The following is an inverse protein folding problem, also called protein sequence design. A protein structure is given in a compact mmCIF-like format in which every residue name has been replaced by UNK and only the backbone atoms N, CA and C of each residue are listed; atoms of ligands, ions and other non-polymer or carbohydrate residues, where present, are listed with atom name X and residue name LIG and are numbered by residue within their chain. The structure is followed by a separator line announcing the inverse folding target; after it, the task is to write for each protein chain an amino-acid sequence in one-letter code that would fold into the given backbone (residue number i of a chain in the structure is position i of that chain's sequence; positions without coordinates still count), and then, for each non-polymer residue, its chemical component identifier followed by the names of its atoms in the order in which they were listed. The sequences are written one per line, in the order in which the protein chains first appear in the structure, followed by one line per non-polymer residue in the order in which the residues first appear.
data_IF_547073390899
#
_entry.id   IF_547073390899
#
_cell.length_a   1.000
_cell.length_b   1.000
_cell.length_c   1.000
_cell.angle_alpha   90.00
_cell.angle_beta   90.00
_cell.angle_gamma   90.00
#
_symmetry.space_group_name_H-M   'P 1'
#
loop_
_entity.id
_entity.type
_entity.pdbx_description
1 polymer ?
#
# COMPACT_ATOMS: atom_id res chain seq x y z
N UNK A 1 -67.29 -28.83 9.76
CA UNK A 1 -66.56 -29.07 8.40
C UNK A 1 -67.84 -27.32 8.18
N UNK A 2 -66.71 -26.79 7.50
CA UNK A 2 -65.40 -26.36 7.17
C UNK A 2 -65.25 -24.54 7.32
N UNK A 3 -63.98 -24.83 7.55
CA UNK A 3 -62.81 -23.44 7.55
C UNK A 3 -63.20 -22.46 5.97
N UNK A 4 -63.17 -21.27 6.40
CA UNK A 4 -63.07 -20.46 5.21
C UNK A 4 -61.95 -19.16 5.37
N UNK A 5 -60.71 -19.06 5.07
CA UNK A 5 -59.80 -18.35 5.55
C UNK A 5 -59.97 -16.98 5.23
N UNK A 6 -60.01 -15.69 5.80
CA UNK A 6 -59.61 -14.64 5.61
C UNK A 6 -58.19 -13.80 5.30
N UNK A 7 -58.01 -13.43 3.31
CA UNK A 7 -56.70 -13.73 3.12
C UNK A 7 -56.23 -12.19 4.08
N UNK A 8 -55.21 -11.90 4.94
CA UNK A 8 -54.39 -11.04 5.50
C UNK A 8 -53.33 -10.24 4.44
N UNK A 9 -53.08 -9.65 4.19
CA UNK A 9 -52.48 -9.03 3.08
C UNK A 9 -51.11 -8.75 4.14
N UNK A 10 -49.87 -9.31 3.87
CA UNK A 10 -48.54 -9.23 4.95
C UNK A 10 -47.80 -8.27 4.13
N UNK A 11 -48.29 -6.94 4.37
CA UNK A 11 -47.18 -5.96 4.18
C UNK A 11 -45.50 -5.94 4.62
N UNK A 12 -44.80 -6.79 4.04
CA UNK A 12 -43.58 -6.47 4.39
C UNK A 12 -42.81 -5.22 4.44
N UNK A 13 -41.90 -4.72 5.36
CA UNK A 13 -41.74 -3.61 5.32
C UNK A 13 -40.25 -4.18 5.02
N UNK A 14 -39.83 -3.99 3.35
CA UNK A 14 -37.97 -3.71 3.32
C UNK A 14 -37.57 -2.93 3.93
N UNK A 15 -36.51 -3.62 4.76
CA UNK A 15 -35.80 -2.95 5.57
C UNK A 15 -34.53 -2.61 4.30
N UNK A 16 -34.32 -1.60 4.20
CA UNK A 16 -33.54 -0.88 2.99
C UNK A 16 -32.06 -1.55 4.20
N UNK A 17 -31.09 -2.45 3.94
CA UNK A 17 -29.88 -2.69 4.53
C UNK A 17 -29.27 -2.03 3.58
N UNK A 18 -28.96 -0.66 3.55
CA UNK A 18 -27.92 0.05 3.31
C UNK A 18 -26.36 -0.89 3.32
N UNK A 19 -26.28 -1.26 2.64
CA UNK A 19 -24.60 -2.08 2.42
C UNK A 19 -23.79 -0.86 2.31
N UNK A 20 -23.42 -0.01 3.23
CA UNK A 20 -22.33 0.50 2.65
C UNK A 20 -21.22 0.05 2.45
N UNK A 21 -21.08 -0.13 0.92
CA UNK A 21 -19.44 -0.77 0.10
C UNK A 21 -18.12 0.30 1.29
N UNK A 22 -17.65 -0.72 1.78
CA UNK A 22 -16.52 0.13 2.73
C UNK A 22 -15.32 0.23 1.40
N UNK A 23 -14.99 1.19 1.29
CA UNK A 23 -13.61 1.93 0.62
C UNK A 23 -12.83 0.90 1.43
N UNK A 24 -12.28 -0.02 1.20
CA UNK A 24 -10.72 -0.12 1.71
C UNK A 24 -9.92 0.76 1.20
N UNK A 25 -9.64 1.33 2.18
CA UNK A 25 -8.51 2.57 2.21
C UNK A 25 -6.91 1.42 1.15
N UNK A 26 -7.16 1.38 0.61
CA UNK A 26 -5.36 0.85 -0.17
C UNK A 26 -4.61 1.78 0.27
N UNK A 27 -3.74 0.82 0.91
CA UNK A 27 -2.11 1.35 1.19
C UNK A 27 -1.59 0.95 -0.29
N UNK A 28 -1.56 1.94 -1.23
CA UNK A 28 -1.36 1.93 -2.04
C UNK A 28 0.34 1.22 -2.68
N UNK A 29 0.69 -0.05 -2.62
CA UNK A 29 2.10 -0.72 -2.54
C UNK A 29 2.38 -0.73 -3.93
N UNK A 30 3.24 0.24 -4.44
CA UNK A 30 4.18 0.37 -5.72
C UNK A 30 4.48 -0.72 -5.77
N UNK A 31 4.65 -1.67 -6.24
CA UNK A 31 5.27 -3.14 -6.48
C UNK A 31 3.98 -4.34 -5.96
N UNK A 32 4.44 -5.75 -5.48
CA UNK A 32 4.30 -6.89 -5.46
C UNK A 32 5.15 -7.48 -3.79
N UNK A 33 4.96 -8.11 -3.52
CA UNK A 33 4.96 -8.50 -2.29
C UNK A 33 6.18 -9.86 -2.59
N UNK A 34 7.55 -9.29 -3.03
CA UNK A 34 8.64 -9.38 -2.89
C UNK A 34 9.23 -9.93 -1.50
N UNK A 35 8.31 -10.90 -1.64
CA UNK A 35 8.47 -11.56 0.33
C UNK A 35 10.14 -11.64 0.78
N UNK A 36 11.27 -10.35 0.98
CA UNK A 36 12.39 -10.55 1.35
C UNK A 36 12.81 -10.88 2.89
N UNK A 37 13.39 -12.28 3.13
CA UNK A 37 13.66 -12.44 4.58
C UNK A 37 14.29 -11.35 4.96
N UNK A 38 14.00 -11.01 6.02
CA UNK A 38 14.40 -10.07 7.21
C UNK A 38 15.75 -10.31 7.39
N UNK A 39 16.57 -8.98 6.89
CA UNK A 39 18.22 -9.04 6.56
C UNK A 39 18.81 -9.18 8.19
N UNK A 40 18.22 -8.84 9.29
CA UNK A 40 18.58 -8.72 10.57
C UNK A 40 17.69 -9.18 11.74
N UNK A 41 17.90 -9.74 12.84
CA UNK A 41 16.75 -10.45 13.80
C UNK A 41 16.31 -9.05 14.17
N UNK A 42 17.26 -7.93 14.69
CA UNK A 42 16.49 -6.50 15.06
C UNK A 42 15.58 -5.71 14.24
N UNK A 43 15.89 -6.08 12.93
CA UNK A 43 14.72 -5.51 11.69
C UNK A 43 13.62 -6.39 12.51
N UNK A 44 13.66 -8.06 11.86
CA UNK A 44 12.25 -8.61 12.40
C UNK A 44 11.75 -7.98 13.58
N UNK A 45 12.23 -7.98 14.73
CA UNK A 45 11.77 -7.68 16.03
C UNK A 45 10.98 -6.67 16.36
N UNK A 46 11.70 -5.35 15.39
CA UNK A 46 11.24 -3.77 15.01
C UNK A 46 10.07 -3.98 14.67
N UNK A 47 9.64 -4.31 13.01
CA UNK A 47 9.01 -5.01 12.65
C UNK A 47 7.55 -5.79 13.20
N UNK A 48 8.06 -6.72 13.55
CA UNK A 48 7.28 -7.75 14.71
C UNK A 48 6.52 -6.89 15.53
N UNK A 49 7.20 -5.88 16.17
CA UNK A 49 6.20 -5.16 17.38
C UNK A 49 5.08 -4.88 17.06
N UNK A 50 4.87 -3.82 15.56
CA UNK A 50 3.54 -3.19 15.41
C UNK A 50 3.51 -3.76 14.23
N UNK A 51 3.67 -4.10 13.43
CA UNK A 51 2.68 -4.90 12.11
C UNK A 51 2.89 -6.56 12.18
N UNK A 52 3.18 -7.10 12.95
CA UNK A 52 2.90 -8.57 12.86
C UNK A 52 1.42 -8.69 13.32
N UNK A 53 1.31 -7.84 14.42
CA UNK A 53 -0.66 -8.29 15.12
C UNK A 53 -1.08 -7.85 14.05
N UNK A 54 -0.88 -6.97 12.81
CA UNK A 54 -1.48 -6.51 11.55
C UNK A 54 -1.98 -7.44 10.79
N UNK A 55 -0.61 -8.26 10.26
CA UNK A 55 -0.05 -9.47 9.52
C UNK A 55 -1.11 -10.31 9.65
N UNK A 56 -1.15 -11.11 11.14
CA UNK A 56 -1.78 -12.05 11.50
C UNK A 56 -3.09 -11.84 12.09
N UNK A 57 -3.65 -10.78 11.15
CA UNK A 57 -5.46 -10.21 11.78
C UNK A 57 -5.63 -10.53 13.20
N UNK A 58 -4.98 -10.17 14.09
CA UNK A 58 -5.14 -9.52 15.90
C UNK A 58 -5.81 -8.28 15.55
N UNK A 59 -5.38 -7.06 14.91
CA UNK A 59 -5.85 -6.28 15.01
C UNK A 59 -6.23 -5.73 13.42
N UNK A 60 -6.88 -4.78 12.99
CA UNK A 60 -7.03 -3.95 12.04
C UNK A 60 -7.18 -2.48 11.91
N UNK A 61 -5.67 -1.87 11.82
CA UNK A 61 -5.08 -0.69 11.80
C UNK A 61 -4.29 -0.55 10.27
N UNK A 62 -4.17 0.91 9.96
CA UNK A 62 -2.98 1.01 9.23
C UNK A 62 -1.38 -0.25 9.41
N UNK A 63 -0.53 0.01 8.69
CA UNK A 63 0.76 -0.43 8.29
C UNK A 63 1.67 0.66 9.13
N UNK A 64 2.44 0.40 9.50
CA UNK A 64 3.86 1.43 10.30
C UNK A 64 4.98 1.44 9.48
N UNK A 65 4.92 -0.09 8.97
CA UNK A 65 6.65 -0.37 7.95
C UNK A 65 6.04 -0.86 6.67
N UNK A 66 5.22 -1.77 6.92
CA UNK A 66 4.24 -2.46 5.81
C UNK A 66 4.33 -3.83 6.27
N UNK A 67 3.88 -4.71 5.19
CA UNK A 67 3.47 -6.05 5.31
C UNK A 67 4.61 -6.95 4.99
N UNK A 68 5.95 -6.63 4.46
CA UNK A 68 6.80 -7.09 4.69
C UNK A 68 8.33 -6.28 4.18
N UNK A 69 9.35 -7.04 4.21
CA UNK A 69 10.52 -6.29 4.04
C UNK A 69 10.33 -6.16 2.48
N UNK A 70 10.64 -4.53 1.80
CA UNK A 70 10.00 -4.30 0.25
C UNK A 70 11.79 -4.74 -0.17
N UNK A 71 13.22 -4.80 0.59
CA UNK A 71 13.92 -5.37 -0.50
C UNK A 71 15.06 -6.16 0.67
N UNK A 72 16.06 -7.21 0.20
CA UNK A 72 17.46 -7.46 0.83
C UNK A 72 17.77 -6.49 1.37
N UNK A 73 18.44 -7.22 2.69
CA UNK A 73 19.50 -6.40 3.04
C UNK A 73 20.63 -5.67 2.37
N UNK A 74 21.10 -4.97 2.52
CA UNK A 74 22.39 -3.79 1.88
C UNK A 74 22.74 -3.48 2.79
N UNK A 75 24.35 -3.10 1.89
CA UNK A 75 25.71 -2.11 2.35
C UNK A 75 25.74 -1.02 1.99
N UNK A 76 25.32 0.38 2.87
CA UNK A 76 25.59 1.45 2.43
C UNK A 76 26.40 2.39 3.50
N UNK A 77 27.55 3.12 2.29
CA UNK A 77 28.42 3.68 3.07
C UNK A 77 28.65 4.99 4.33
N UNK A 78 28.67 4.47 5.12
CA UNK A 78 28.78 5.43 6.24
C UNK A 78 30.09 5.40 7.20
N UNK A 79 30.79 6.47 7.10
CA UNK A 79 31.72 6.87 7.56
C UNK A 79 32.27 6.82 8.87
N UNK A 80 31.29 6.61 10.21
CA UNK A 80 31.29 6.74 10.99
C UNK A 80 30.92 4.99 11.58
N UNK A 81 30.43 4.24 11.05
CA UNK A 81 30.24 2.98 11.41
C UNK A 81 31.37 1.78 11.00
N UNK A 82 31.86 1.16 12.11
CA UNK A 82 33.08 0.18 11.83
C UNK A 82 33.82 -0.64 10.55
N UNK A 83 32.85 -0.61 9.59
CA UNK A 83 33.16 -0.89 8.53
C UNK A 83 33.26 0.24 7.49
N UNK A 84 32.75 1.35 7.58
CA UNK A 84 32.71 2.42 6.74
C UNK A 84 31.12 2.18 6.14
N UNK A 85 30.46 0.84 6.83
CA UNK A 85 29.29 1.00 5.91
C UNK A 85 28.49 0.37 7.48
N UNK A 86 27.27 0.71 6.88
CA UNK A 86 26.03 0.62 7.57
C UNK A 86 25.08 -0.27 6.97
N UNK A 87 24.20 -1.47 7.63
CA UNK A 87 23.58 -2.30 6.85
C UNK A 87 21.86 -1.93 7.33
N UNK A 88 21.27 -2.00 6.22
CA UNK A 88 19.87 -1.35 5.89
C UNK A 88 19.19 -2.39 5.45
N UNK A 89 18.06 -2.18 5.65
CA UNK A 89 17.23 -2.48 4.81
C UNK A 89 15.62 -1.60 4.59
N UNK A 90 15.30 -1.76 3.31
CA UNK A 90 13.61 -1.04 2.75
C UNK A 90 12.95 -1.92 3.19
N UNK A 91 11.62 -1.25 3.74
CA UNK A 91 10.45 -1.62 3.66
C UNK A 91 9.27 -0.51 3.28
N UNK A 92 8.05 -0.74 2.52
CA UNK A 92 7.18 0.47 1.95
C UNK A 92 7.23 1.49 2.31
N UNK A 93 6.88 1.98 4.12
CA UNK A 93 6.78 3.06 4.83
C UNK A 93 8.28 3.39 5.44
N UNK A 94 9.02 2.39 4.88
CA UNK A 94 10.83 3.37 5.92
C UNK A 94 11.48 2.67 5.27
N UNK A 95 13.06 2.98 6.09
CA UNK A 95 13.92 1.67 5.80
C UNK A 95 14.33 1.68 7.44
N UNK A 96 14.47 0.60 7.66
CA UNK A 96 15.20 0.05 8.94
C UNK A 96 17.24 0.18 8.46
N UNK A 97 17.84 0.33 9.60
CA UNK A 97 19.64 0.73 9.51
C UNK A 97 20.08 0.37 11.43
N UNK A 98 21.07 -0.40 10.88
CA UNK A 98 22.26 -0.65 11.78
C UNK A 98 23.44 -0.04 11.74
N UNK A 99 23.77 1.44 12.16
CA UNK A 99 24.60 2.05 11.81
C UNK A 99 26.28 1.69 12.63
N UNK A 100 25.76 1.52 14.46
CA UNK A 100 26.66 1.15 15.06
C UNK A 100 26.45 -0.35 15.26
N UNK A 101 26.95 -1.60 14.57
CA UNK A 101 26.37 -2.95 15.14
C UNK A 101 26.80 -3.39 16.39
N UNK A 102 28.59 -2.57 17.13
CA UNK A 102 29.05 -2.38 18.76
C UNK A 102 27.95 -1.82 19.13
N UNK A 103 27.37 -0.74 18.93
CA UNK A 103 26.41 -0.37 19.93
C UNK A 103 25.34 -1.04 20.81
N UNK A 104 24.75 -0.37 21.54
CA UNK A 104 23.90 -1.39 22.62
C UNK A 104 22.33 -1.46 22.12
N UNK A 105 22.45 -3.01 21.64
CA UNK A 105 21.21 -3.39 20.81
C UNK A 105 19.72 -3.75 22.35
N UNK A 106 20.29 -3.17 23.33
CA UNK A 106 18.41 -3.17 24.06
C UNK A 106 18.16 -1.96 23.83
N UNK A 107 18.94 -0.93 23.29
CA UNK A 107 17.98 0.54 22.66
C UNK A 107 17.28 0.71 21.62
N UNK A 108 15.93 1.17 22.19
CA UNK A 108 15.90 1.20 20.69
C UNK A 108 15.93 2.37 19.48
N UNK A 109 17.58 2.62 19.86
CA UNK A 109 17.95 3.20 18.69
C UNK A 109 19.21 2.58 18.25
N UNK A 110 18.92 1.48 18.54
CA UNK A 110 19.79 0.55 17.79
C UNK A 110 19.81 0.07 16.33
N UNK A 111 18.45 0.35 16.06
CA UNK A 111 17.41 0.23 14.90
C UNK A 111 16.67 1.35 14.64
N UNK A 112 17.72 2.60 13.47
CA UNK A 112 16.87 3.66 13.29
C UNK A 112 16.58 3.79 11.80
N UNK A 113 15.98 4.81 11.49
CA UNK A 113 14.95 4.57 10.78
C UNK A 113 15.23 5.26 9.26
N UNK A 114 16.53 6.12 9.55
CA UNK A 114 17.71 6.91 8.38
C UNK A 114 16.25 7.90 8.50
N UNK A 115 17.04 9.23 7.63
CA UNK A 115 16.43 10.95 7.69
C UNK A 115 15.68 10.99 6.42
N UNK A 116 14.87 10.02 5.71
CA UNK A 116 14.70 9.54 4.60
C UNK A 116 13.98 10.98 3.89
N UNK A 117 12.87 11.14 4.86
CA UNK A 117 12.51 12.70 3.98
C UNK A 117 13.15 13.48 4.15
N UNK A 118 14.20 13.96 5.00
CA UNK A 118 15.25 15.07 4.99
C UNK A 118 16.30 14.82 4.28
N UNK A 119 16.27 13.77 3.74
CA UNK A 119 17.34 13.77 2.48
C UNK A 119 16.22 13.78 1.28
N UNK A 120 15.35 13.82 1.08
CA UNK A 120 14.77 13.83 -0.13
C UNK A 120 14.03 15.34 -0.35
N UNK A 121 13.84 15.77 0.45
CA UNK A 121 13.42 17.47 0.44
C UNK A 121 14.52 18.22 0.07
N UNK A 122 15.44 17.54 1.05
CA UNK A 122 17.15 18.61 0.56
C UNK A 122 17.75 18.60 -0.68
N UNK A 123 17.71 17.08 -1.07
CA UNK A 123 18.48 16.50 -1.79
C UNK A 123 19.94 15.77 -1.17
N UNK A 124 20.11 15.87 -0.09
CA UNK A 124 21.51 15.61 0.84
C UNK A 124 21.27 14.36 1.72
N UNK A 125 21.92 13.47 0.13
CA UNK A 125 22.25 11.77 1.28
C UNK A 125 22.82 11.52 2.05
N UNK A 126 23.00 11.22 3.27
CA UNK A 126 23.59 10.96 4.19
C UNK A 126 24.53 9.89 3.59
N UNK A 127 25.66 9.87 4.49
CA UNK A 127 27.05 9.53 4.06
C UNK A 127 27.90 8.62 5.36
N UNK A 128 27.75 9.57 6.45
CA UNK A 128 28.08 10.02 7.77
C UNK A 128 26.97 10.76 8.28
N UNK A 129 27.72 11.07 9.89
CA UNK A 129 27.22 12.00 10.80
C UNK A 129 26.86 13.11 10.51
N UNK A 130 28.44 13.59 9.75
CA UNK A 130 28.36 14.81 9.02
C UNK A 130 28.78 14.90 7.69
N UNK A 131 28.49 14.13 6.42
CA UNK A 131 29.28 13.85 5.31
C UNK A 131 27.96 13.71 4.46
N UNK A 132 27.60 14.58 3.36
CA UNK A 132 26.45 14.21 2.83
C UNK A 132 26.75 14.32 1.01
N UNK A 133 26.33 13.53 0.37
CA UNK A 133 26.08 13.82 -0.87
C UNK A 133 24.97 14.50 -1.82
N UNK A 134 25.29 15.52 -2.37
CA UNK A 134 24.47 16.31 -2.68
C UNK A 134 23.45 15.64 -4.43
N UNK A 135 22.36 15.67 -4.17
CA UNK A 135 21.85 15.09 -5.13
C UNK A 135 20.45 16.35 -5.91
N UNK A 136 19.59 16.01 -6.20
CA UNK A 136 18.58 16.99 -6.60
C UNK A 136 17.60 16.50 -5.43
N UNK A 137 16.37 17.70 -4.63
CA UNK A 137 15.46 16.97 -4.41
C UNK A 137 14.51 16.28 -5.44
N UNK A 138 13.43 15.45 -4.70
CA UNK A 138 12.87 14.33 -4.89
C UNK A 138 11.69 14.88 -5.92
N UNK A 139 11.87 14.55 -6.96
CA UNK A 139 10.37 14.88 -8.02
C UNK A 139 9.35 13.67 -7.69
N UNK A 140 9.11 13.20 -6.69
CA UNK A 140 8.10 12.27 -6.41
C UNK A 140 7.20 12.79 -5.58
N UNK A 141 6.15 12.34 -6.04
CA UNK A 141 4.05 13.14 -5.08
C UNK A 141 4.80 11.99 -3.54
N UNK A 142 4.28 13.12 -2.33
CA UNK A 142 4.68 12.48 -1.50
C UNK A 142 3.37 11.92 -1.02
N UNK A 143 2.23 11.64 -1.63
CA UNK A 143 1.04 11.32 -1.51
C UNK A 143 0.18 10.87 -2.46
N UNK A 144 -0.71 10.31 -2.62
CA UNK A 144 -1.46 9.94 -3.82
C UNK A 144 -0.71 8.93 -5.01
N UNK A 145 -1.18 9.04 -5.70
CA UNK A 145 -1.12 8.10 -7.09
C UNK A 145 0.19 8.81 -7.47
N UNK A 146 1.24 7.72 -8.11
CA UNK A 146 2.24 8.56 -8.53
C UNK A 146 2.52 9.40 -9.84
N UNK A 147 1.36 8.93 -10.70
CA UNK A 147 1.04 9.90 -11.86
C UNK A 147 -0.13 11.13 -11.50
N UNK A 148 0.13 11.17 -10.03
CA UNK A 148 -0.86 12.45 -10.14
C UNK A 148 -0.19 13.63 -10.47
N UNK A 149 -0.35 14.98 -11.17
CA UNK A 149 0.12 15.93 -11.57
C UNK A 149 0.05 17.26 -10.67
N UNK A 150 -1.06 16.90 -9.86
CA UNK A 150 -1.49 17.64 -8.45
C UNK A 150 -1.21 17.32 -7.29
N UNK A 151 -0.16 16.72 -7.32
CA UNK A 151 0.57 16.30 -6.25
C UNK A 151 1.53 16.91 -5.53
N UNK A 152 1.32 17.36 -4.37
CA UNK A 152 2.68 18.05 -4.36
C UNK A 152 4.06 16.80 -4.01
N UNK A 153 5.34 17.09 -4.10
CA UNK A 153 6.35 16.50 -3.99
C UNK A 153 7.47 16.57 -3.32
N UNK A 154 8.30 15.73 -3.31
CA UNK A 154 9.42 16.25 -1.47
C UNK A 154 10.23 17.32 -2.24
N UNK A 155 10.13 17.57 -3.18
CA UNK A 155 11.34 18.77 -3.91
C UNK A 155 10.17 20.36 -3.55
N UNK A 156 8.57 20.29 -4.06
CA UNK A 156 8.53 21.33 -3.48
C UNK A 156 7.85 21.78 -1.72
N UNK A 157 7.95 20.90 -1.02
CA UNK A 157 8.44 21.00 0.29
C UNK A 157 9.59 21.46 1.00
N UNK A 158 10.70 21.63 -0.05
CA UNK A 158 11.72 22.72 0.53
C UNK A 158 11.44 23.59 0.70
N UNK A 159 10.93 24.07 -0.01
CA UNK A 159 10.49 26.08 -0.04
C UNK A 159 9.70 25.97 1.68
N UNK A 160 9.04 25.22 1.85
CA UNK A 160 8.33 25.18 3.32
C UNK A 160 9.22 24.86 4.69
N UNK A 161 10.42 24.18 4.74
CA UNK A 161 11.31 23.88 5.82
C UNK A 161 11.48 25.58 6.60
N UNK A 162 11.53 26.07 6.05
CA UNK A 162 11.50 27.66 7.15
C UNK A 162 10.18 28.53 7.43
N UNK A 163 9.31 28.04 6.96
CA UNK A 163 8.15 28.76 7.44
C UNK A 163 7.74 28.16 9.18
N UNK A 164 7.39 29.66 9.57
CA UNK A 164 7.22 29.76 11.27
C UNK A 164 6.06 28.71 11.63
N UNK A 165 6.71 28.03 12.80
CA UNK A 165 5.63 27.42 13.56
C UNK A 165 4.18 27.78 13.71
N UNK A 166 3.16 27.46 13.32
CA UNK A 166 1.81 27.41 13.63
C UNK A 166 1.00 27.53 14.67
N UNK A 167 0.60 28.73 16.07
CA UNK A 167 0.50 28.48 16.85
C UNK A 167 -0.18 27.65 17.30
N UNK A 168 -0.26 26.88 18.78
CA UNK A 168 -0.88 25.84 19.83
C UNK A 168 -2.22 26.36 19.46
N UNK A 169 -2.85 25.28 19.16
CA UNK A 169 -4.86 25.25 19.57
C UNK A 169 -5.19 25.74 18.13
N UNK A 170 -4.60 26.54 17.33
CA UNK A 170 -5.04 26.79 15.71
C UNK A 170 -5.47 25.78 14.87
N UNK A 171 -6.99 26.17 14.42
CA UNK A 171 -7.28 25.29 13.38
C UNK A 171 -6.75 25.47 11.95
N UNK A 172 -6.19 24.28 11.72
CA UNK A 172 -5.76 24.01 10.55
C UNK A 172 -6.75 24.07 9.08
N UNK A 173 -6.55 25.25 8.22
CA UNK A 173 -7.46 25.39 7.12
C UNK A 173 -6.52 25.81 6.20
N UNK A 174 -4.94 25.85 5.72
CA UNK A 174 -4.42 25.89 5.11
C UNK A 174 -4.48 24.71 3.94
N UNK A 175 -4.43 25.32 2.73
CA UNK A 175 -4.21 24.63 1.20
C UNK A 175 -2.88 24.83 1.11
N UNK A 176 -2.34 23.72 0.56
CA UNK A 176 -0.90 23.84 -0.12
C UNK A 176 -1.15 23.18 -1.51
N UNK A 177 -0.93 23.73 -2.94
CA UNK A 177 -1.12 22.95 -4.15
C UNK A 177 0.52 23.24 -4.40
N UNK A 178 0.91 22.47 -6.21
CA UNK A 178 1.82 22.06 -6.53
C UNK A 178 2.71 23.18 -6.85
N UNK A 179 2.08 24.46 -7.04
CA UNK A 179 3.00 25.71 -7.01
C UNK A 179 3.77 26.35 -5.83
N UNK A 180 3.84 25.46 -4.75
CA UNK A 180 3.65 26.16 -3.48
C UNK A 180 2.90 26.94 -3.00
N UNK A 181 2.06 27.19 -3.28
CA UNK A 181 0.74 28.26 -3.01
C UNK A 181 0.39 28.00 -1.52
N UNK A 182 -0.09 28.71 -0.50
CA UNK A 182 -0.89 28.39 0.53
C UNK A 182 -2.00 29.12 0.52
N UNK A 183 -3.14 28.49 0.70
CA UNK A 183 -3.87 29.18 0.74
C UNK A 183 -5.36 28.76 1.64
N UNK A 184 -5.91 29.32 2.65
CA UNK A 184 -6.80 29.09 3.74
C UNK A 184 -8.02 29.35 3.15
N UNK A 185 -8.35 28.10 3.24
CA UNK A 185 -9.97 27.01 2.78
C UNK A 185 -10.61 26.94 4.06
N UNK A 186 -11.63 28.15 4.45
CA UNK A 186 -12.38 28.25 5.72
C UNK A 186 -13.17 26.69 5.76
N UNK A 187 -13.48 26.20 5.07
CA UNK A 187 -14.36 24.86 4.83
C UNK A 187 -13.78 23.76 5.62
N UNK A 188 -12.60 23.60 5.48
CA UNK A 188 -11.39 22.51 6.17
C UNK A 188 -11.87 23.08 7.92
N UNK A 189 -12.25 23.83 8.66
CA UNK A 189 -12.77 23.70 9.45
C UNK A 189 -13.90 23.03 9.82
N UNK A 190 -14.57 22.23 9.56
CA UNK A 190 -15.29 21.08 9.69
C UNK A 190 -14.81 20.46 10.36
N UNK A 191 -13.53 20.05 9.52
CA UNK A 191 -12.39 18.47 10.13
C UNK A 191 -11.91 18.72 11.37
N UNK A 192 -12.42 20.17 12.31
CA UNK A 192 -11.83 20.35 13.61
C UNK A 192 -10.06 19.92 13.58
N UNK A 193 -9.27 19.69 12.88
CA UNK A 193 -7.99 19.67 12.64
C UNK A 193 -7.27 20.85 13.35
N UNK A 194 -6.59 20.67 14.71
CA UNK A 194 -5.40 21.66 15.33
C UNK A 194 -4.15 21.85 15.10
N UNK A 195 -3.36 22.88 15.56
CA UNK A 195 -2.25 22.65 15.50
C UNK A 195 -2.01 22.04 16.87
N UNK A 196 -0.76 21.06 17.63
CA UNK A 196 -1.40 20.11 19.15
C UNK A 196 -0.30 20.50 19.85
N UNK A 197 1.08 20.07 19.13
CA UNK A 197 2.51 20.15 20.15
C UNK A 197 3.67 20.34 19.00
N UNK A 198 3.95 21.81 19.57
CA UNK A 198 5.34 22.89 19.14
C UNK A 198 6.39 22.09 19.58
N UNK A 199 6.97 21.68 18.39
CA UNK A 199 8.34 21.23 18.76
C UNK A 199 9.96 22.06 18.48
N UNK A 200 10.60 22.04 19.34
CA UNK A 200 11.31 23.31 19.23
C UNK A 200 12.77 22.44 19.29
N UNK A 201 13.91 21.81 18.78
CA UNK A 201 14.82 22.02 18.76
C UNK A 201 16.40 22.44 17.96
N UNK A 202 17.42 22.88 17.99
CA UNK A 202 18.31 22.94 17.10
C UNK A 202 18.38 22.69 15.75
N UNK A 203 17.64 23.95 14.98
CA UNK A 203 17.04 24.20 13.51
C UNK A 203 15.69 23.29 13.30
N UNK A 204 14.95 23.55 14.35
CA UNK A 204 13.64 22.91 14.36
C UNK A 204 12.73 23.10 15.43
N UNK A 205 11.84 23.89 14.25
CA UNK A 205 10.39 24.93 15.15
C UNK A 205 9.31 25.01 14.72
N UNK A 206 8.98 23.74 14.58
CA UNK A 206 7.17 23.38 14.25
C UNK A 206 6.24 22.64 14.64
N UNK A 207 5.09 22.76 14.36
CA UNK A 207 3.67 22.34 15.13
C UNK A 207 3.30 21.22 14.92
N UNK A 208 2.92 20.12 15.61
CA UNK A 208 2.21 18.57 15.14
C UNK A 208 1.16 19.00 14.87
N UNK A 209 0.39 18.50 13.87
CA UNK A 209 -1.21 18.59 13.99
C UNK A 209 -1.53 17.22 14.82
N UNK A 210 -2.70 17.68 15.21
CA UNK A 210 -4.09 16.70 16.26
C UNK A 210 -3.57 15.76 16.10
N UNK A 211 -4.65 14.66 14.79
CA UNK A 211 -4.44 13.37 14.36
C UNK A 211 -2.93 13.06 14.37
N UNK A 212 -1.94 13.56 14.23
CA UNK A 212 -0.57 12.92 13.88
C UNK A 212 -0.13 12.93 15.29
N UNK A 213 -0.51 14.04 15.85
CA UNK A 213 0.14 13.82 17.77
C UNK A 213 -0.22 12.78 18.81
N UNK A 214 -1.58 12.59 18.22
CA UNK A 214 -2.88 11.55 18.62
C UNK A 214 -2.10 10.49 18.04
N UNK A 215 -2.17 10.02 16.89
CA UNK A 215 -1.41 8.86 16.33
C UNK A 215 -0.01 8.37 16.53
N UNK A 216 1.05 9.26 17.11
CA UNK A 216 2.34 9.40 17.43
C UNK A 216 2.23 8.56 19.06
N UNK A 217 1.09 9.08 20.17
CA UNK A 217 1.10 8.78 21.41
C UNK A 217 -0.22 7.65 21.59
N UNK A 218 -0.49 7.05 20.56
CA UNK A 218 -1.15 5.63 20.70
C UNK A 218 -0.89 3.93 21.27
N UNK A 219 -1.60 3.97 21.38
CA UNK A 219 -1.78 2.37 21.85
C UNK A 219 -2.33 1.31 21.20
N UNK A 220 -1.68 0.37 21.11
CA UNK A 220 -2.28 -0.86 20.38
C UNK A 220 -2.01 -2.72 20.72
N UNK A 221 -2.71 -3.16 20.57
CA UNK A 221 -1.87 -4.50 20.78
C UNK A 221 -0.90 -4.58 19.64
N UNK A 222 0.73 -4.67 20.82
CA UNK A 222 1.72 -5.00 20.26
C UNK A 222 2.18 -6.79 20.19
N UNK A 223 3.39 -7.21 19.65
CA UNK A 223 4.01 -8.56 19.99
C UNK A 223 5.15 -7.89 20.40
N UNK A 224 5.77 -9.24 20.96
CA UNK A 224 6.75 -9.53 21.81
C UNK A 224 7.22 -10.64 21.51
N UNK A 225 8.39 -11.66 21.34
CA UNK A 225 8.81 -12.93 20.73
C UNK A 225 7.64 -13.77 22.07
N UNK A 226 6.49 -14.70 21.34
CA UNK A 226 5.37 -15.07 21.85
C UNK A 226 4.29 -15.03 22.57
N UNK A 227 4.42 -13.71 22.85
CA UNK A 227 2.97 -12.83 23.41
C UNK A 227 2.25 -11.70 22.77
N UNK A 228 1.22 -11.46 22.72
CA UNK A 228 0.84 -10.35 22.29
C UNK A 228 -0.04 -9.41 23.39
N UNK A 229 0.14 -8.48 23.52
CA UNK A 229 -0.75 -7.44 24.74
C UNK A 229 -0.38 -6.19 24.57
N UNK A 230 -1.61 -5.53 24.88
CA UNK A 230 -1.84 -3.86 24.61
C UNK A 230 -0.35 -3.29 25.41
N UNK A 231 0.08 -2.32 24.40
CA UNK A 231 1.23 -1.37 24.63
C UNK A 231 0.61 0.01 24.08
N UNK A 232 1.94 0.86 24.32
CA UNK A 232 2.12 2.23 23.02
C UNK A 232 2.61 1.63 21.59
N UNK A 233 2.35 2.02 20.84
CA UNK A 233 2.74 1.64 19.25
C UNK A 233 4.18 1.93 19.19
N UNK A 234 4.73 3.02 19.73
CA UNK A 234 5.77 3.76 19.86
C UNK A 234 6.34 4.71 21.36
N UNK A 235 7.32 3.39 21.61
CA UNK A 235 8.09 4.10 23.38
C UNK A 235 8.20 5.38 23.20
N UNK A 236 8.97 5.66 22.01
CA UNK A 236 8.69 7.19 22.08
C UNK A 236 7.98 8.03 20.73
N UNK A 237 7.16 8.87 20.76
CA UNK A 237 6.52 9.13 20.13
C UNK A 237 7.54 9.79 18.31
N UNK A 238 8.53 9.89 18.71
CA UNK A 238 9.50 10.31 17.82
C UNK A 238 10.65 9.60 17.24
N UNK A 239 10.03 8.04 17.49
CA UNK A 239 10.56 7.03 17.03
C UNK A 239 10.78 6.88 15.37
N UNK A 240 9.18 6.53 14.94
CA UNK A 240 8.79 5.91 13.51
C UNK A 240 9.29 7.38 12.47
N UNK A 241 8.45 8.48 13.17
CA UNK A 241 9.23 10.02 12.23
C UNK A 241 9.69 10.66 12.34
N UNK A 242 10.83 10.97 13.33
CA UNK A 242 11.27 11.87 14.12
C UNK A 242 10.53 13.27 14.10
N UNK A 243 11.62 14.85 14.10
CA UNK A 243 11.05 15.54 14.54
C UNK A 243 9.86 16.24 13.26
N UNK A 244 9.09 17.08 12.92
CA UNK A 244 8.40 17.72 12.26
C UNK A 244 9.18 18.80 11.56
N UNK A 245 9.29 18.62 9.96
CA UNK A 245 10.31 19.23 9.27
C UNK A 245 9.24 20.38 8.59
N UNK A 246 8.18 20.36 8.42
CA UNK A 246 6.86 21.38 7.93
C UNK A 246 5.98 21.35 8.97
N UNK A 247 5.19 22.59 8.49
CA UNK A 247 3.76 22.73 9.26
C UNK A 247 2.83 21.63 8.72
N UNK A 248 1.62 21.23 9.27
CA UNK A 248 0.81 20.68 8.15
C UNK A 248 -0.12 21.30 7.65
N UNK A 249 -0.49 20.76 6.24
CA UNK A 249 -1.30 21.08 4.92
C UNK A 249 -2.19 20.43 4.45
N UNK A 250 -3.46 20.46 4.18
CA UNK A 250 -4.05 20.39 3.17
C UNK A 250 -3.89 20.34 1.82
N UNK A 251 -3.64 18.87 1.37
CA UNK A 251 -3.23 18.84 -0.11
C UNK A 251 -4.45 18.28 -0.59
N UNK A 252 -4.88 18.36 -2.10
CA UNK A 252 -5.48 17.16 -2.74
C UNK A 252 -4.57 16.00 -3.49
N UNK A 253 -5.09 15.19 -3.51
CA UNK A 253 -4.37 14.18 -4.16
C UNK A 253 -5.11 13.28 -4.95
N UNK A 254 -5.14 12.49 -6.21
CA UNK A 254 -5.92 11.28 -6.52
C UNK A 254 -5.39 9.84 -5.34
N UNK A 255 -6.46 9.00 -5.51
CA UNK A 255 -5.99 7.70 -4.54
C UNK A 255 -7.14 6.95 -5.52
N UNK A 256 -6.04 6.34 -6.41
CA UNK A 256 -7.00 5.26 -7.47
C UNK A 256 -7.75 6.03 -8.57
N UNK A 257 -7.29 7.29 -9.07
CA UNK A 257 -7.49 7.78 -9.89
C UNK A 257 -8.83 8.38 -9.15
N UNK A 258 -9.03 9.03 -7.69
CA UNK A 258 -10.10 9.95 -7.37
C UNK A 258 -9.40 10.55 -6.69
N UNK A 259 -9.70 11.50 -6.65
CA UNK A 259 -9.42 13.31 -5.96
C UNK A 259 -10.09 12.87 -4.34
N UNK A 260 -9.39 13.25 -3.98
CA UNK A 260 -9.31 13.29 -2.14
C UNK A 260 -8.59 14.61 -1.84
N UNK A 261 -9.06 15.02 -0.30
CA UNK A 261 -8.66 15.84 -0.08
C UNK A 261 -8.03 15.25 1.51
N UNK A 262 -6.69 15.23 1.42
CA UNK A 262 -5.87 14.85 2.37
C UNK A 262 -5.37 16.21 3.74
N UNK A 263 -5.12 15.95 4.53
CA UNK A 263 -3.98 16.29 5.51
C UNK A 263 -2.93 16.05 5.06
N UNK A 264 -1.89 16.74 5.45
CA UNK A 264 -0.02 16.32 4.92
C UNK A 264 0.94 17.00 6.17
N UNK A 265 1.59 16.09 6.90
CA UNK A 265 2.53 16.79 7.66
C UNK A 265 3.75 15.93 7.01
N UNK A 266 5.00 16.19 7.13
CA UNK A 266 6.49 15.94 6.54
C UNK A 266 7.52 16.31 8.12
N UNK A 267 7.67 14.75 8.55
CA UNK A 267 8.70 14.45 9.73
C UNK A 267 9.99 14.24 8.76
N UNK A 268 11.02 14.12 9.82
CA UNK A 268 12.40 14.00 9.18
C UNK A 268 12.66 12.39 8.65
N UNK A 269 11.99 11.40 9.01
CA UNK A 269 11.69 10.55 8.66
C UNK A 269 11.05 10.04 8.08
N UNK A 270 9.98 10.52 7.82
CA UNK A 270 8.43 10.27 7.12
C UNK A 270 7.42 11.26 6.96
N UNK A 271 6.66 11.33 6.24
CA UNK A 271 5.59 11.99 5.90
C UNK A 271 4.11 11.09 6.49
N UNK A 272 3.10 11.94 7.51
CA UNK A 272 1.90 11.46 7.70
C UNK A 272 0.43 12.16 6.63
N UNK A 273 -0.10 11.47 6.49
CA UNK A 273 -1.47 11.71 5.91
C UNK A 273 -2.67 11.59 6.58
N UNK A 274 -3.59 12.20 6.77
CA UNK A 274 -5.03 12.31 7.38
C UNK A 274 -5.97 12.29 6.18
N UNK A 275 -6.91 11.33 6.65
CA UNK A 275 -7.93 11.32 5.54
C UNK A 275 -9.76 10.97 6.72
N UNK A 276 -10.29 12.32 6.86
CA UNK A 276 -11.26 12.42 7.28
C UNK A 276 -12.27 11.51 7.34
N UNK A 277 -12.48 10.89 6.11
CA UNK A 277 -13.96 10.41 5.16
C UNK A 277 -12.98 8.39 5.74
N UNK A 278 -12.20 7.97 5.88
CA UNK A 278 -11.41 6.87 6.31
C UNK A 278 -12.31 6.44 7.35
N UNK A 279 -12.44 4.91 7.73
CA UNK A 279 -12.84 4.50 8.68
C UNK A 279 -11.60 4.66 9.98
N UNK A 280 -12.10 4.68 11.39
CA UNK A 280 -11.26 5.45 12.30
C UNK A 280 -9.75 4.54 12.50
N UNK A 281 -9.50 3.84 12.23
CA UNK A 281 -8.54 2.76 12.10
C UNK A 281 -7.24 2.97 11.01
N UNK A 282 -7.63 3.78 9.88
CA UNK A 282 -7.10 3.88 8.89
C UNK A 282 -6.98 6.03 8.27
N UNK A 283 -7.86 6.56 9.20
CA UNK A 283 -7.71 8.11 8.97
C UNK A 283 -6.54 8.34 9.30
N UNK A 284 -5.10 7.81 9.90
CA UNK A 284 -4.06 8.34 9.70
C UNK A 284 -2.82 7.01 9.01
N UNK A 285 -2.23 7.65 8.30
CA UNK A 285 -1.66 6.49 7.64
C UNK A 285 -0.40 7.09 6.87
N UNK A 286 0.63 6.45 7.12
CA UNK A 286 2.64 6.33 6.71
C UNK A 286 2.88 7.02 5.12
N UNK A 287 3.10 7.48 4.54
CA UNK A 287 3.47 7.38 3.08
C UNK A 287 4.20 6.61 2.81
N UNK A 288 4.81 5.78 1.28
CA UNK A 288 5.48 4.94 1.07
C UNK A 288 6.63 5.49 0.64
N UNK A 289 7.31 6.33 1.58
CA UNK A 289 8.28 6.93 1.44
C UNK A 289 9.77 6.05 1.64
N UNK A 290 9.77 5.02 2.31
CA UNK A 290 10.93 3.74 1.91
C UNK A 290 11.05 3.37 0.81
N UNK A 291 9.84 3.05 -0.44
CA UNK A 291 9.90 3.12 -1.69
C UNK A 291 10.09 4.03 -2.36
N UNK A 292 9.93 5.17 -1.89
CA UNK A 292 10.62 6.74 -3.02
C UNK A 292 11.79 6.94 -2.51
N UNK A 293 11.91 6.68 -1.32
CA UNK A 293 13.85 6.74 -1.25
C UNK A 293 14.21 5.50 -1.44
N UNK A 294 14.08 4.49 -1.81
CA UNK A 294 14.54 3.78 -2.49
C UNK A 294 15.22 3.78 -3.69
N UNK A 295 13.94 4.29 -4.70
CA UNK A 295 13.95 4.91 -6.30
C UNK A 295 15.05 5.70 -6.31
N UNK A 296 15.09 6.81 -5.68
CA UNK A 296 15.62 8.27 -5.06
C UNK A 296 17.09 7.69 -4.99
N UNK A 297 17.54 7.17 -3.84
CA UNK A 297 18.67 7.24 -3.63
C UNK A 297 19.73 5.57 -4.43
N UNK A 298 19.27 5.21 -5.05
CA UNK A 298 19.88 4.17 -6.03
C UNK A 298 19.38 4.55 -7.55
N UNK A 299 18.93 5.78 -7.56
CA UNK A 299 18.80 6.27 -9.32
C UNK A 299 18.06 4.73 -9.89
N UNK A 300 17.51 3.97 -9.69
CA UNK A 300 16.56 2.96 -10.09
C UNK A 300 14.93 3.18 -10.05
N UNK A 301 14.26 3.62 -11.67
CA UNK A 301 13.53 3.53 -11.76
C UNK A 301 13.03 1.63 -11.24
N UNK A 302 12.25 1.91 -10.32
CA UNK A 302 11.71 0.12 -10.07
C UNK A 302 11.80 -0.39 -11.35
N UNK A 303 12.80 -1.67 -11.37
CA UNK A 303 12.77 -2.02 -13.12
C UNK A 303 11.15 -2.51 -12.87
N UNK A 304 10.01 -2.20 -13.91
CA UNK A 304 8.92 -2.64 -13.67
C UNK A 304 8.94 -2.96 -14.93
N UNK A 305 7.93 -4.28 -15.65
CA UNK A 305 7.72 -4.80 -16.55
C UNK A 305 6.19 -4.25 -16.63
N UNK A 306 5.51 -3.60 -17.59
CA UNK A 306 4.30 -3.46 -18.24
C UNK A 306 3.83 -4.20 -18.61
N UNK A 307 2.34 -5.61 -17.93
CA UNK A 307 1.75 -6.37 -18.29
C UNK A 307 0.24 -5.76 -18.43
N UNK A 308 -0.52 -6.63 -18.33
CA UNK A 308 -2.02 -6.87 -19.19
C UNK A 308 -2.59 -7.79 -17.60
N UNK A 309 -3.05 -7.02 -16.98
CA UNK A 309 -4.42 -7.81 -15.99
C UNK A 309 -5.53 -7.51 -16.85
N UNK A 310 -6.49 -8.89 -16.89
CA UNK A 310 -7.49 -9.23 -17.95
C UNK A 310 -8.92 -9.01 -17.09
N UNK A 311 -9.77 -8.21 -17.44
CA UNK A 311 -10.80 -7.81 -16.61
C UNK A 311 -12.34 -8.32 -17.44
N UNK A 312 -13.31 -8.75 -16.81
CA UNK A 312 -14.43 -9.17 -17.76
C UNK A 312 -15.38 -8.13 -18.23
N UNK A 313 -15.50 -7.86 -19.26
CA UNK A 313 -16.76 -7.20 -19.44
C UNK A 313 -18.28 -7.97 -19.85
N UNK A 314 -18.76 -8.00 -18.93
CA UNK A 314 -19.97 -8.73 -19.19
C UNK A 314 -21.18 -8.47 -20.40
N UNK A 315 -21.46 -9.42 -21.29
CA UNK A 315 -22.58 -8.78 -22.41
C UNK A 315 -23.83 -8.91 -21.98
N UNK A 316 -24.01 -7.63 -21.82
CA UNK A 316 -25.53 -7.32 -22.78
C UNK A 316 -25.22 -5.43 -23.26
N UNK A 317 -25.81 -5.76 -24.36
CA UNK A 317 -26.20 -6.60 -25.88
C UNK A 317 -25.26 -6.97 -26.21
N UNK A 318 -24.36 -8.24 -26.87
CA UNK A 318 -23.53 -8.56 -27.34
C UNK A 318 -23.34 -7.66 -28.58
N UNK A 319 -22.30 -7.22 -29.34
CA UNK A 319 -21.58 -7.28 -30.20
C UNK A 319 -21.14 -8.49 -31.08
N UNK A 320 -21.67 -8.69 -32.26
CA UNK A 320 -21.72 -9.69 -33.41
C UNK A 320 -20.20 -10.59 -33.71
N UNK A 321 -18.82 -9.81 -32.69
CA UNK A 321 -17.94 -10.38 -33.56
C UNK A 321 -16.64 -9.98 -32.45
N UNK A 322 -17.06 -9.97 -31.62
CA UNK A 322 -15.88 -10.74 -30.58
C UNK A 322 -15.77 -12.07 -30.37
N UNK A 323 -14.45 -12.33 -30.08
CA UNK A 323 -14.45 -13.53 -28.91
C UNK A 323 -14.52 -14.15 -27.90
N UNK A 324 -15.75 -14.56 -27.53
CA UNK A 324 -16.32 -14.46 -26.20
C UNK A 324 -16.62 -15.66 -25.61
N UNK A 325 -16.13 -16.19 -24.63
CA UNK A 325 -16.10 -17.05 -23.45
C UNK A 325 -17.58 -16.95 -22.41
N UNK A 326 -17.33 -18.10 -22.00
CA UNK A 326 -18.46 -18.20 -20.73
C UNK A 326 -19.94 -17.89 -20.92
N UNK A 327 -20.53 -16.93 -20.80
CA UNK A 327 -21.64 -16.72 -21.22
C UNK A 327 -22.05 -14.95 -22.05
N UNK A 328 -21.10 -15.36 -22.71
CA UNK A 328 -20.78 -14.48 -23.88
C UNK A 328 -20.17 -13.22 -23.34
N UNK A 329 -19.27 -13.39 -22.51
CA UNK A 329 -17.95 -11.70 -21.80
C UNK A 329 -17.24 -12.04 -22.52
N UNK A 330 -16.41 -11.26 -22.28
CA UNK A 330 -14.99 -10.67 -23.37
C UNK A 330 -14.07 -10.25 -22.13
N UNK A 331 -12.74 -11.24 -22.36
CA UNK A 331 -11.68 -10.23 -21.31
C UNK A 331 -11.01 -9.19 -22.36
N UNK A 332 -10.93 -7.60 -21.61
CA UNK A 332 -10.42 -6.43 -21.16
C UNK A 332 -8.92 -6.38 -20.97
N UNK A 333 -8.25 -6.45 -21.45
CA UNK A 333 -7.03 -5.71 -21.17
C UNK A 333 -6.30 -4.49 -20.19
N UNK A 334 -6.59 -4.20 -19.03
CA UNK A 334 -6.03 -3.31 -18.20
C UNK A 334 -4.66 -3.13 -17.51
N UNK A 335 -4.18 -1.98 -18.07
CA UNK A 335 -2.05 -2.02 -17.99
C UNK A 335 -2.03 -2.21 -16.48
N UNK A 336 -0.87 -2.56 -15.85
CA UNK A 336 -0.36 -2.47 -15.13
C UNK A 336 1.14 -2.65 -14.61
N UNK A 337 1.59 -2.45 -13.30
CA UNK A 337 3.18 -2.12 -13.58
C UNK A 337 3.21 -3.53 -12.27
N UNK A 338 4.35 -4.23 -12.92
CA UNK A 338 4.87 -5.59 -11.83
C UNK A 338 5.93 -5.36 -11.72
N UNK A 339 6.71 -5.52 -10.78
CA UNK A 339 8.77 -5.95 -11.09
C UNK A 339 8.89 -6.57 -11.81
N UNK A 340 9.73 -6.37 -12.10
CA UNK A 340 10.68 -6.72 -13.11
C UNK A 340 11.21 -8.15 -12.39
N UNK A 341 11.30 -9.19 -12.93
CA UNK A 341 11.61 -10.94 -12.57
C UNK A 341 12.65 -11.29 -13.82
N UNK A 342 13.52 -11.50 -12.90
CA UNK A 342 14.60 -12.45 -14.17
C UNK A 342 14.57 -13.57 -14.43
N UNK A 343 13.26 -14.27 -14.27
CA UNK A 343 13.02 -15.60 -15.00
C UNK A 343 11.20 -15.00 -15.35
N UNK A 344 10.90 -16.11 -16.45
CA UNK A 344 9.46 -16.20 -17.18
C UNK A 344 8.57 -16.37 -15.78
N UNK A 345 9.19 -17.88 -14.88
CA UNK A 345 8.29 -17.96 -13.80
C UNK A 345 8.29 -17.21 -13.08
N UNK A 346 9.10 -15.89 -12.61
CA UNK A 346 8.74 -15.21 -11.35
C UNK A 346 7.97 -13.61 -11.99
N UNK A 347 8.06 -13.49 -13.21
CA UNK A 347 6.94 -12.55 -14.24
C UNK A 347 5.70 -12.74 -13.81
N UNK A 348 5.40 -14.09 -14.26
CA UNK A 348 4.05 -14.56 -14.22
C UNK A 348 3.34 -14.45 -12.66
N UNK A 349 4.25 -14.99 -11.92
CA UNK A 349 4.38 -14.98 -9.95
C UNK A 349 3.64 -13.62 -9.95
N UNK A 350 4.46 -12.39 -10.38
CA UNK A 350 4.14 -11.28 -9.95
C UNK A 350 2.65 -11.10 -10.58
N UNK A 351 2.86 -11.13 -11.52
CA UNK A 351 1.14 -10.43 -12.22
C UNK A 351 -0.50 -10.88 -11.57
N UNK A 352 0.22 -12.64 -11.32
CA UNK A 352 -1.00 -13.48 -10.69
C UNK A 352 -1.33 -13.03 -9.08
N UNK A 353 -0.03 -12.48 -8.08
CA UNK A 353 -0.26 -12.26 -7.13
C UNK A 353 -0.87 -10.78 -6.87
N UNK A 354 -0.49 -9.79 -7.99
CA UNK A 354 -1.14 -8.66 -8.43
C UNK A 354 -2.45 -8.63 -8.52
N UNK A 355 -3.17 -9.83 -9.67
CA UNK A 355 -4.29 -9.67 -9.68
C UNK A 355 -5.00 -10.49 -8.81
N UNK A 356 -4.66 -11.62 -7.69
CA UNK A 356 -5.55 -12.00 -6.56
C UNK A 356 -5.19 -10.94 -5.32
N UNK A 357 -4.89 -9.90 -5.59
CA UNK A 357 -4.45 -9.26 -4.57
C UNK A 357 -5.89 -7.99 -4.80
N UNK A 358 -6.45 -8.20 -5.87
CA UNK A 358 -7.64 -7.27 -6.25
C UNK A 358 -8.94 -7.91 -5.24
N UNK A 359 -9.24 -7.45 -4.36
CA UNK A 359 -10.49 -7.46 -3.87
C UNK A 359 -12.27 -6.33 -4.26
N UNK A 360 -11.92 -6.13 -4.82
CA UNK A 360 -13.21 -5.08 -5.85
C UNK A 360 -13.74 -5.99 -7.10
N UNK A 361 -14.93 -6.04 -6.96
CA UNK A 361 -15.66 -6.67 -7.71
C UNK A 361 -16.00 -6.07 -9.32
N UNK A 362 -15.50 -4.59 -9.15
CA UNK A 362 -15.39 -4.07 -10.50
C UNK A 362 -13.88 -3.46 -10.61
N UNK A 363 -13.49 -3.05 -11.27
CA UNK A 363 -12.51 -2.75 -11.60
C UNK A 363 -12.33 -1.04 -11.92
N UNK A 364 -12.03 -0.08 -10.50
CA UNK A 364 -12.46 0.81 -10.47
C UNK A 364 -13.79 1.39 -10.70
N UNK A 365 -13.61 2.69 -11.78
CA UNK A 365 -15.35 3.05 -11.93
C UNK A 365 -15.31 2.72 -13.66
N UNK A 366 -14.76 1.37 -14.08
CA UNK A 366 -14.63 1.33 -15.59
C UNK A 366 -16.06 0.19 -15.92
N UNK A 367 -16.91 -0.54 -14.68
CA UNK A 367 -17.33 -0.79 -15.25
C UNK A 367 -17.30 -2.73 -15.60
N UNK A 368 -15.99 -2.95 -15.40
CA UNK A 368 -15.58 -4.17 -15.83
C UNK A 368 -15.65 -4.91 -14.85
N UNK A 369 -16.01 -6.46 -14.26
CA UNK A 369 -15.67 -7.09 -13.58
C UNK A 369 -14.42 -7.97 -13.10
N UNK A 370 -14.15 -8.38 -12.00
CA UNK A 370 -13.11 -8.49 -11.38
C UNK A 370 -13.84 -10.28 -10.85
N UNK A 371 -13.42 -11.19 -11.64
CA UNK A 371 -14.29 -12.57 -11.38
C UNK A 371 -13.69 -13.05 -9.78
N UNK A 372 -12.50 -12.53 -9.72
CA UNK A 372 -11.56 -13.24 -8.42
C UNK A 372 -11.53 -12.64 -6.71
N UNK A 373 -12.69 -11.65 -7.31
CA UNK A 373 -12.38 -10.38 -5.97
C UNK A 373 -13.05 -11.11 -4.39
N UNK A 374 -13.61 -12.21 -4.46
CA UNK A 374 -13.96 -12.99 -2.89
C UNK A 374 -12.65 -14.09 -2.65
N UNK A 375 -11.48 -14.12 -3.28
CA UNK A 375 -10.90 -14.97 -3.17
C UNK A 375 -9.95 -14.80 -2.25
N UNK A 376 -9.31 -16.02 -1.30
CA UNK A 376 -8.46 -15.82 -0.59
C UNK A 376 -7.34 -16.67 -1.27
N UNK A 377 -6.90 -16.78 -2.48
CA UNK A 377 -5.94 -17.43 -2.85
C UNK A 377 -4.71 -16.73 -3.10
N UNK A 378 -3.52 -18.10 -3.17
CA UNK A 378 -2.79 -17.52 -3.35
C UNK A 378 -1.25 -18.70 -3.70
N UNK A 379 -0.39 -17.85 -4.61
CA UNK A 379 0.82 -18.52 -5.76
C UNK A 379 1.39 -19.75 -4.67
N UNK A 380 1.27 -20.69 -4.97
CA UNK A 380 2.15 -21.68 -4.50
C UNK A 380 3.52 -21.79 -4.97
N UNK A 381 2.82 -21.85 -6.34
CA UNK A 381 4.27 -22.03 -7.11
C UNK A 381 4.06 -21.64 -8.79
N UNK A 382 4.85 -21.17 -9.31
CA UNK A 382 4.78 -21.06 -10.91
C UNK A 382 5.98 -22.04 -11.59
N UNK A 383 5.58 -22.41 -12.45
CA UNK A 383 7.04 -23.68 -13.56
C UNK A 383 6.77 -23.03 -15.25
N UNK A 384 7.37 -23.37 -15.86
CA UNK A 384 7.59 -23.17 -17.51
C UNK A 384 8.25 -24.30 -17.78
N UNK A 385 7.84 -25.04 -18.23
CA UNK A 385 8.37 -26.30 -19.03
C UNK A 385 7.80 -26.27 -20.00
N UNK A 386 9.00 -26.36 -21.36
CA UNK A 386 8.63 -26.29 -22.87
C UNK A 386 7.53 -25.79 -23.29
N UNK A 387 7.69 -24.54 -22.69
CA UNK A 387 6.20 -23.80 -23.27
C UNK A 387 5.03 -23.56 -22.61
N UNK A 388 4.61 -24.79 -21.49
CA UNK A 388 3.53 -25.26 -20.73
C UNK A 388 3.51 -24.13 -18.99
N UNK A 389 3.39 -23.54 -18.89
CA UNK A 389 3.09 -22.87 -17.43
C UNK A 389 2.37 -23.59 -16.76
N UNK A 390 2.73 -24.03 -16.03
CA UNK A 390 2.22 -24.86 -14.74
C UNK A 390 2.07 -23.69 -13.37
N UNK A 391 0.62 -23.54 -13.18
CA UNK A 391 0.36 -22.70 -11.79
C UNK A 391 -0.34 -23.26 -11.20
N UNK A 392 0.72 -23.62 -9.80
CA UNK A 392 -0.20 -23.85 -8.64
C UNK A 392 -0.74 -22.55 -7.74
N UNK A 393 -2.08 -22.76 -7.21
CA UNK A 393 -2.76 -22.43 -6.43
C UNK A 393 -3.26 -22.90 -4.99
N UNK A 394 -3.19 -22.40 -4.15
CA UNK A 394 -3.89 -22.93 -2.92
C UNK A 394 -4.89 -21.62 -2.42
N UNK A 395 -5.48 -22.04 -1.29
CA UNK A 395 -6.47 -21.50 -0.65
C UNK A 395 -8.18 -21.58 -1.59
N UNK A 396 -9.25 -20.89 -1.78
CA UNK A 396 -10.20 -20.77 -1.73
C UNK A 396 -10.67 -19.74 -3.54
N UNK A 397 -11.46 -20.02 -3.96
CA UNK A 397 -11.82 -19.40 -4.86
C UNK A 397 -13.85 -19.79 -5.74
N UNK A 398 -14.17 -18.97 -4.60
CA UNK A 398 -15.51 -19.00 -4.41
C UNK A 398 -16.03 -18.62 -5.78
N UNK A 399 -16.93 -19.43 -6.75
CA UNK A 399 -18.02 -19.38 -8.30
C UNK A 399 -19.64 -19.63 -7.42
N UNK A 400 -20.28 -18.79 -7.58
CA UNK A 400 -21.71 -18.80 -7.35
C UNK A 400 -22.83 -19.20 -8.44
N UNK A 401 -22.51 -19.14 -9.88
CA UNK A 401 -22.74 -19.88 -11.02
C UNK A 401 -21.89 -19.86 -12.28
N UNK A 402 -22.61 -20.69 -13.19
CA UNK A 402 -21.96 -21.25 -14.83
C UNK A 402 -21.37 -20.16 -15.36
N UNK A 403 -21.23 -19.20 -15.42
CA UNK A 403 -20.62 -17.74 -15.91
C UNK A 403 -19.52 -17.52 -15.18
N UNK A 404 -19.22 -17.49 -13.56
CA UNK A 404 -18.18 -17.66 -12.83
C UNK A 404 -16.91 -18.76 -13.31
N UNK A 405 -17.31 -20.00 -13.16
CA UNK A 405 -16.42 -20.57 -13.69
C UNK A 405 -15.30 -20.03 -14.75
N UNK A 406 -15.73 -19.88 -15.80
CA UNK A 406 -15.50 -19.75 -17.25
C UNK A 406 -14.32 -18.02 -16.70
N UNK A 407 -15.06 -16.94 -16.29
CA UNK A 407 -14.72 -16.18 -15.82
C UNK A 407 -13.32 -16.03 -14.80
N UNK A 408 -12.88 -16.97 -13.82
CA UNK A 408 -12.03 -17.11 -13.15
C UNK A 408 -10.71 -17.83 -13.96
N UNK A 409 -11.52 -18.77 -14.73
CA UNK A 409 -10.41 -19.43 -15.21
C UNK A 409 -9.56 -18.55 -16.74
N UNK A 410 -10.46 -17.80 -17.05
CA UNK A 410 -9.84 -17.29 -18.33
C UNK A 410 -9.18 -16.18 -18.51
N UNK A 411 -9.66 -15.18 -17.03
CA UNK A 411 -8.78 -14.28 -16.07
C UNK A 411 -7.54 -14.37 -15.76
N UNK A 412 -7.34 -15.54 -15.38
CA UNK A 412 -6.31 -15.92 -14.62
C UNK A 412 -5.39 -16.73 -16.06
N UNK A 413 -5.86 -17.49 -16.46
CA UNK A 413 -5.35 -17.87 -18.01
C UNK A 413 -4.67 -16.65 -18.78
N UNK A 414 -5.76 -15.85 -19.28
CA UNK A 414 -5.25 -14.59 -20.06
C UNK A 414 -4.37 -14.20 -19.51
N UNK A 415 -4.35 -13.53 -18.09
CA UNK A 415 -2.76 -13.26 -17.16
C UNK A 415 -1.61 -13.87 -17.21
N UNK A 416 -1.68 -15.14 -17.47
CA UNK A 416 -0.40 -16.30 -17.31
C UNK A 416 -0.22 -16.01 -19.23
N UNK A 417 -1.09 -16.21 -19.96
CA UNK A 417 -0.46 -16.62 -21.63
C UNK A 417 0.01 -15.38 -22.20
N UNK A 418 -0.07 -13.55 -21.80
CA UNK A 418 0.27 -13.02 -21.91
C UNK A 418 1.82 -12.76 -22.21
N UNK A 419 2.41 -13.72 -21.63
CA UNK A 419 4.53 -13.76 -21.77
C UNK A 419 4.76 -14.56 -22.41
N UNK A 420 5.69 -14.26 -23.47
CA UNK A 420 6.18 -14.56 -24.10
C UNK A 420 7.09 -15.49 -23.85
N UNK A 421 7.10 -17.24 -24.53
CA UNK A 421 7.67 -18.05 -24.03
C UNK A 421 6.32 -19.03 -23.30
N UNK A 422 5.40 -18.61 -23.10
CA UNK A 422 4.30 -19.41 -22.81
C UNK A 422 3.48 -19.96 -24.09
N UNK A 423 3.42 -20.88 -24.46
CA UNK A 423 2.28 -21.29 -24.91
C UNK A 423 0.90 -22.16 -24.93
N UNK A 424 0.91 -22.30 -23.47
CA UNK A 424 -0.04 -23.42 -22.88
C UNK A 424 -0.10 -23.17 -21.83
N UNK A 425 -1.15 -22.91 -20.97
CA UNK A 425 -1.26 -22.80 -19.26
C UNK A 425 -2.12 -23.59 -18.57
N UNK A 426 -1.88 -24.31 -17.74
CA UNK A 426 -2.35 -25.37 -16.41
C UNK A 426 -2.93 -24.91 -15.25
N UNK A 427 -3.80 -24.57 -14.97
CA UNK A 427 -4.20 -24.03 -13.20
C UNK A 427 -4.19 -25.37 -12.56
N UNK A 428 -3.98 -25.38 -11.30
CA UNK A 428 -4.62 -26.07 -10.29
C UNK A 428 -4.46 -25.50 -9.08
N UNK A 429 -5.33 -25.68 -8.30
CA UNK A 429 -5.93 -24.67 -7.17
C UNK A 429 -6.11 -26.52 -5.80
N UNK A 430 -5.32 -26.09 -4.74
CA UNK A 430 -4.80 -27.20 -3.49
C UNK A 430 -4.63 -28.32 -4.29
N UNK A 431 -3.97 -28.28 -5.02
CA UNK A 431 -3.28 -29.78 -5.91
C UNK A 431 -4.24 -30.54 -7.18
N UNK A 432 -5.28 -29.60 -7.53
CA UNK A 432 -6.47 -30.77 -8.34
C UNK A 432 -6.60 -29.18 -9.79
N UNK A 433 -6.99 -30.21 -10.56
CA UNK A 433 -7.37 -29.02 -11.64
C UNK A 433 -8.20 -28.07 -11.65
N UNK A 434 -8.32 -26.20 -11.84
CA UNK A 434 -9.05 -25.61 -11.05
C UNK A 434 -10.37 -25.60 -12.11
N UNK A 435 -11.21 -25.87 -11.62
CA UNK A 435 -12.19 -26.37 -12.26
C UNK A 435 -11.89 -27.46 -12.92
N UNK A 436 -13.44 -28.71 -12.95
CA UNK A 436 -12.65 -29.81 -13.29
C UNK A 436 -13.45 -29.71 -14.74
N UNK A 437 -12.35 -30.12 -15.70
CA UNK A 437 -12.69 -29.83 -17.22
C UNK A 437 -13.60 -31.13 -17.62
N UNK A 438 -15.03 -29.96 -18.30
CA UNK A 438 -15.90 -30.74 -18.54
C UNK A 438 -16.58 -32.07 -18.54
N UNK A 439 -17.49 -32.41 -17.74
CA UNK A 439 -18.66 -33.48 -17.63
C UNK A 439 -19.07 -33.21 -19.27
N UNK A 440 -19.20 -33.85 -19.95
CA UNK A 440 -19.94 -33.97 -21.67
C UNK A 440 -21.45 -33.68 -20.77
N UNK A 441 -21.63 -32.26 -21.09
CA UNK A 441 -23.59 -31.82 -21.36
C UNK A 441 -23.82 -32.80 -22.35
N UNK A 442 -25.07 -33.63 -21.71
CA UNK A 442 -25.67 -34.77 -23.16
C UNK A 442 -26.58 -33.97 -23.43
N UNK A 443 -27.33 -34.09 -24.28
CA UNK A 443 -27.87 -33.31 -25.74
C UNK A 443 -29.20 -33.02 -24.52
#
# INVERSE_FOLDING_TARGET
MHRALARGTLLLVGGLLALQAFASALAYHEGPFQNHTFANIYFERTWEHVDKPVKNGRVERSWVWGPDAYSRGMREDYAESPDGEREVQYFDKSRMEITHPDGDDTSIWYVTNGLLVNELVSGRMQMGDNTFEQHEPAEVNVAGDPDDPDAVTYADLAALLARPATSTGTVLTNRLDTNGEIVSDPALAAHNVTAAERVTVPGIDHTIASPFWSFMNSSGVVYTPGMYYEDKLFENPYYATGYPITEAYWVTVDVGGVERTVLLQCFERRCLTFTPSNPVNWQVEFGNVGQHYYRWRHGEPVPHERINLYMVATAEPATANALTFGCGDELVPVQRDIPLADTLPGRITNALELLLSLDDQFYGESGLLNALWMNDAAVESVSVDAGVATVRLTGTIPVAGICDEPRVVEQLRATVAQFDGVDDVTLLLNGEPLFAQGAPQQP
#
